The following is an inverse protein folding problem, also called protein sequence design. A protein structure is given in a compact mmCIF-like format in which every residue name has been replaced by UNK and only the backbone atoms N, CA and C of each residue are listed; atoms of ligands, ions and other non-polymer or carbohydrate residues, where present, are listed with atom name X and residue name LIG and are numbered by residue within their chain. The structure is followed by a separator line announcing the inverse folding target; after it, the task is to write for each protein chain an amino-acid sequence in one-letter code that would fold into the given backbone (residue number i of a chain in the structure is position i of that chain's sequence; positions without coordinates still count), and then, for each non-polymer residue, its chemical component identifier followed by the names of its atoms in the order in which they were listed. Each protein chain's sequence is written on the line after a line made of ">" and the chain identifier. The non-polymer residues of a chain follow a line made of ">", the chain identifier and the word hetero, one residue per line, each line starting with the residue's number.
data_IF_678861810953
#
_entry.id   IF_678861810953
#
_cell.length_a   1.000
_cell.length_b   1.000
_cell.length_c   1.000
_cell.angle_alpha   90.00
_cell.angle_beta   90.00
_cell.angle_gamma   90.00
#
_symmetry.space_group_name_H-M   'P 1'
#
loop_
_entity.id
_entity.type
_entity.pdbx_description
1 polymer ?
#
# COMPACT_ATOMS: atom_id res chain seq x y z
N UNK A 1 -65.02 -13.01 -44.91
CA UNK A 1 -64.73 -11.51 -44.76
C UNK A 1 -63.52 -12.44 -43.72
N UNK A 2 -62.21 -11.96 -44.02
CA UNK A 2 -60.94 -11.65 -42.57
C UNK A 2 -59.93 -11.76 -43.39
N UNK A 3 -59.36 -10.27 -43.18
CA UNK A 3 -58.58 -9.61 -43.98
C UNK A 3 -57.00 -9.95 -43.24
N UNK A 4 -55.87 -10.33 -43.95
CA UNK A 4 -54.94 -10.64 -43.02
C UNK A 4 -53.62 -9.79 -43.14
N UNK A 5 -53.29 -9.20 -42.22
CA UNK A 5 -52.66 -7.87 -42.12
C UNK A 5 -51.23 -8.66 -41.95
N UNK A 6 -50.20 -7.93 -43.20
CA UNK A 6 -48.80 -8.08 -43.25
C UNK A 6 -48.44 -7.56 -42.18
N UNK A 7 -47.50 -7.97 -40.96
CA UNK A 7 -46.36 -7.35 -40.35
C UNK A 7 -45.02 -7.31 -41.27
N UNK A 8 -44.95 -6.10 -41.95
CA UNK A 8 -43.75 -5.81 -42.48
C UNK A 8 -42.99 -5.36 -41.35
N UNK A 9 -41.57 -5.70 -41.33
CA UNK A 9 -40.88 -5.45 -40.38
C UNK A 9 -39.99 -4.46 -41.16
N UNK A 10 -39.99 -2.99 -40.78
CA UNK A 10 -39.40 -1.85 -41.14
C UNK A 10 -37.83 -1.74 -41.52
N UNK A 11 -37.42 -1.92 -42.32
CA UNK A 11 -35.84 -2.14 -42.42
C UNK A 11 -35.46 -0.11 -41.40
N UNK A 12 -34.12 0.03 -39.94
CA UNK A 12 -34.11 1.33 -39.93
C UNK A 12 -33.80 2.29 -40.49
N UNK A 13 -34.52 3.02 -40.54
CA UNK A 13 -34.07 4.64 -41.51
C UNK A 13 -32.95 4.31 -41.40
N UNK A 14 -31.64 5.14 -41.90
CA UNK A 14 -30.69 5.57 -42.23
C UNK A 14 -30.40 6.56 -41.09
N UNK A 15 -31.27 7.33 -40.85
CA UNK A 15 -31.43 8.34 -40.02
C UNK A 15 -31.12 7.60 -38.30
N UNK A 16 -31.81 6.37 -38.48
CA UNK A 16 -31.76 5.31 -36.95
C UNK A 16 -30.17 4.82 -37.01
N UNK A 17 -29.80 4.30 -38.00
CA UNK A 17 -28.35 3.73 -37.97
C UNK A 17 -27.27 5.10 -37.54
N UNK A 18 -27.59 6.22 -38.17
CA UNK A 18 -26.62 7.53 -37.90
C UNK A 18 -26.93 7.66 -36.85
N UNK A 19 -28.09 7.77 -35.76
CA UNK A 19 -28.11 7.86 -34.44
C UNK A 19 -27.23 6.26 -33.53
N UNK A 20 -27.79 5.24 -33.50
CA UNK A 20 -26.96 4.53 -32.69
C UNK A 20 -25.53 4.81 -33.37
N UNK A 21 -25.28 4.65 -34.55
CA UNK A 21 -23.13 5.08 -34.59
C UNK A 21 -22.91 5.84 -33.88
N UNK A 22 -23.81 7.80 -33.77
CA UNK A 22 -23.39 8.80 -32.99
C UNK A 22 -23.59 8.34 -31.41
N UNK A 23 -24.58 7.67 -30.82
CA UNK A 23 -24.30 7.03 -29.12
C UNK A 23 -23.64 6.21 -29.28
N UNK A 24 -22.61 4.80 -30.03
CA UNK A 24 -21.65 4.51 -29.87
C UNK A 24 -20.31 5.17 -29.92
N UNK A 25 -19.79 6.01 -30.85
CA UNK A 25 -19.14 7.16 -31.03
C UNK A 25 -18.82 7.89 -29.83
N UNK A 26 -20.33 8.67 -29.04
CA UNK A 26 -19.90 9.18 -27.63
C UNK A 26 -19.67 8.21 -26.22
N UNK A 27 -20.00 7.23 -26.83
CA UNK A 27 -19.78 5.95 -25.70
C UNK A 27 -18.06 5.93 -26.14
N UNK A 28 -17.37 6.11 -27.01
CA UNK A 28 -15.95 5.55 -27.70
C UNK A 28 -15.43 6.77 -27.08
N UNK A 29 -15.71 7.80 -26.92
CA UNK A 29 -15.22 9.19 -26.39
C UNK A 29 -15.67 9.57 -25.41
N UNK A 30 -15.74 8.61 -24.42
CA UNK A 30 -15.54 9.41 -22.99
C UNK A 30 -13.65 9.05 -23.21
N UNK A 31 -13.10 9.94 -23.97
CA UNK A 31 -11.62 10.25 -23.96
C UNK A 31 -11.67 10.40 -21.83
N UNK A 32 -10.81 9.71 -21.09
CA UNK A 32 -11.27 9.08 -19.85
C UNK A 32 -11.34 10.39 -18.86
N UNK A 33 -12.48 10.82 -18.56
CA UNK A 33 -12.65 11.52 -17.07
C UNK A 33 -11.81 11.28 -16.29
N UNK A 34 -11.01 11.96 -16.18
CA UNK A 34 -10.47 12.33 -14.66
C UNK A 34 -11.08 12.50 -14.06
N UNK A 35 -11.98 11.79 -13.35
CA UNK A 35 -12.91 12.22 -12.16
C UNK A 35 -11.85 13.07 -11.07
N UNK A 36 -11.84 14.18 -10.79
CA UNK A 36 -11.44 14.16 -9.92
C UNK A 36 -10.86 14.08 -8.88
N UNK A 37 -9.79 13.25 -8.44
CA UNK A 37 -9.78 12.04 -7.28
C UNK A 37 -9.82 13.37 -6.09
N UNK A 38 -10.54 12.91 -5.35
CA UNK A 38 -10.99 13.34 -3.81
C UNK A 38 -9.37 13.43 -3.41
N UNK A 39 -8.04 14.23 -3.09
CA UNK A 39 -7.07 14.30 -2.34
C UNK A 39 -7.60 13.40 -1.11
N UNK A 40 -7.18 11.82 -1.05
CA UNK A 40 -7.46 11.57 0.25
C UNK A 40 -6.15 12.19 1.13
N UNK A 41 -6.53 12.14 2.62
CA UNK A 41 -5.38 12.34 3.71
C UNK A 41 -4.28 11.27 3.01
N UNK A 42 -2.81 12.51 2.47
CA UNK A 42 -1.76 11.84 2.32
C UNK A 42 -1.13 11.05 3.66
N UNK A 43 -1.95 10.16 4.31
CA UNK A 43 -1.19 9.64 5.48
C UNK A 43 -1.39 8.06 5.03
N UNK A 44 -0.11 7.52 5.50
CA UNK A 44 0.35 6.38 5.64
C UNK A 44 -0.09 5.81 7.07
N UNK A 45 0.03 4.12 6.98
CA UNK A 45 -0.12 3.39 8.17
C UNK A 45 0.88 2.87 8.27
N UNK A 46 1.39 2.32 9.16
CA UNK A 46 2.05 1.12 9.50
C UNK A 46 0.92 -0.38 10.00
N UNK A 47 1.35 -1.36 9.17
CA UNK A 47 0.00 -2.52 9.33
C UNK A 47 0.80 -3.74 9.95
N UNK A 48 1.33 -3.68 11.16
CA UNK A 48 1.86 -4.37 11.55
C UNK A 48 1.00 -6.13 12.08
N UNK A 49 1.66 -6.72 11.97
CA UNK A 49 1.10 -8.36 11.74
C UNK A 49 1.67 -9.47 12.99
N UNK A 50 2.26 -8.66 14.12
CA UNK A 50 2.77 -9.45 15.17
C UNK A 50 1.57 -9.60 16.43
N UNK A 51 0.67 -10.15 15.72
CA UNK A 51 -0.65 -11.00 16.48
C UNK A 51 -1.41 -12.33 16.13
N UNK A 52 -1.91 -12.58 16.94
CA UNK A 52 -3.06 -13.58 16.41
C UNK A 52 -4.65 -14.08 16.31
N UNK A 53 -4.83 -12.30 16.38
CA UNK A 53 -6.55 -12.38 16.70
C UNK A 53 -6.73 -11.05 15.35
N UNK A 54 -5.84 -10.63 14.55
CA UNK A 54 -5.77 -9.99 13.77
C UNK A 54 -7.10 -10.49 12.29
N UNK A 55 -8.22 -9.23 12.05
CA UNK A 55 -8.78 -9.48 10.57
C UNK A 55 -8.01 -10.17 9.54
N UNK A 56 -8.92 -10.85 8.39
CA UNK A 56 -7.64 -11.17 7.18
C UNK A 56 -7.54 -9.83 6.26
N UNK A 57 -6.76 -9.82 5.65
CA UNK A 57 -6.32 -9.10 4.89
C UNK A 57 -7.01 -8.46 4.07
N UNK A 58 -8.04 -9.16 3.39
CA UNK A 58 -9.17 -8.43 2.47
C UNK A 58 -10.19 -8.24 3.31
N UNK A 59 -10.17 -8.36 4.71
CA UNK A 59 -11.51 -7.41 5.65
C UNK A 59 -10.56 -5.63 5.75
N UNK A 60 -9.13 -5.69 5.88
CA UNK A 60 -8.23 -4.77 6.30
C UNK A 60 -7.88 -4.05 5.12
N UNK A 61 -8.28 -4.23 3.77
CA UNK A 61 -8.54 -3.78 2.79
C UNK A 61 -9.62 -2.94 2.35
N UNK A 62 -10.75 -3.24 2.68
CA UNK A 62 -11.86 -2.48 2.80
C UNK A 62 -11.60 -1.38 3.92
N UNK A 63 -11.10 -1.96 5.37
CA UNK A 63 -10.72 -0.80 6.11
C UNK A 63 -10.16 0.06 5.81
N UNK A 64 -9.14 0.17 5.01
CA UNK A 64 -8.10 1.00 4.88
C UNK A 64 -8.70 1.81 3.41
N UNK A 65 -9.72 1.54 3.02
CA UNK A 65 -9.82 2.03 1.76
C UNK A 65 -11.49 3.24 2.54
N UNK A 66 -11.93 2.21 3.13
CA UNK A 66 -13.30 3.54 3.79
C UNK A 66 -12.69 4.31 4.86
N UNK A 67 -11.46 4.00 4.89
CA UNK A 67 -10.77 5.65 5.86
C UNK A 67 -10.03 6.85 4.62
N UNK A 68 -9.91 5.85 3.08
CA UNK A 68 -9.56 6.93 2.34
C UNK A 68 -7.92 7.15 2.59
N UNK A 69 -7.14 5.66 3.57
CA UNK A 69 -5.63 5.68 3.66
C UNK A 69 -5.32 5.63 2.23
N UNK A 70 -4.40 6.16 1.75
CA UNK A 70 -3.54 6.16 0.21
C UNK A 70 -1.95 5.42 0.28
N UNK A 71 -1.47 5.51 1.66
CA UNK A 71 -0.11 4.33 2.23
C UNK A 71 0.07 3.17 2.59
N UNK A 72 0.52 2.11 2.92
CA UNK A 72 0.52 1.46 3.62
C UNK A 72 1.86 1.12 3.93
N UNK A 73 2.67 0.56 5.18
CA UNK A 73 4.47 0.34 5.84
C UNK A 73 4.03 -0.52 5.91
N UNK A 74 4.34 -2.35 5.22
CA UNK A 74 4.75 -3.62 5.46
C UNK A 74 5.82 -4.05 6.24
N UNK A 75 5.99 -4.63 7.36
CA UNK A 75 7.90 -5.14 7.73
C UNK A 75 8.19 -6.48 6.72
N UNK A 76 7.28 -6.61 6.47
CA UNK A 76 7.27 -8.28 5.48
C UNK A 76 7.36 -7.47 3.65
N UNK A 77 7.33 -8.80 2.90
CA UNK A 77 6.31 -8.98 1.88
C UNK A 77 5.28 -9.92 1.79
N UNK A 78 4.32 -10.01 3.13
CA UNK A 78 3.05 -10.79 2.79
C UNK A 78 2.18 -10.90 1.44
N UNK A 79 2.33 -12.50 0.88
CA UNK A 79 1.93 -12.56 -0.40
C UNK A 79 0.27 -12.25 -0.18
N UNK A 80 -0.36 -12.79 1.06
CA UNK A 80 -1.85 -12.49 0.79
C UNK A 80 -2.43 -10.87 1.22
N UNK A 81 -1.33 -10.16 2.13
CA UNK A 81 -1.84 -8.60 2.05
C UNK A 81 -1.59 -8.06 0.69
N UNK A 82 -0.51 -8.32 0.03
CA UNK A 82 -0.54 -7.52 -0.90
C UNK A 82 -1.11 -8.57 -2.32
N UNK A 83 -1.89 -9.28 -2.26
CA UNK A 83 -3.09 -10.24 -2.91
C UNK A 83 -4.46 -9.49 -3.08
N UNK A 84 -4.74 -9.15 -1.68
CA UNK A 84 -5.73 -8.71 -0.79
C UNK A 84 -5.95 -6.64 -1.27
N UNK A 85 -4.94 -6.46 -1.63
CA UNK A 85 -4.77 -5.25 -2.19
C UNK A 85 -4.99 -4.53 -3.79
N UNK A 86 -4.67 -6.14 -4.75
CA UNK A 86 -4.76 -5.79 -6.27
C UNK A 86 -5.86 -4.99 -6.68
N UNK A 87 -5.34 -4.11 -7.28
CA UNK A 87 -5.76 -3.09 -8.30
C UNK A 87 -6.67 -2.20 -7.79
N UNK A 88 -6.09 -1.74 -6.62
CA UNK A 88 -6.41 -0.82 -5.00
C UNK A 88 -5.19 0.33 -5.61
N UNK A 89 -5.32 1.72 -5.35
CA UNK A 89 -4.73 2.76 -5.69
C UNK A 89 -3.64 2.99 -4.47
N UNK A 90 -3.99 1.84 -3.37
CA UNK A 90 -3.12 2.15 -2.19
C UNK A 90 -1.62 1.59 -2.31
N UNK A 91 -0.52 2.71 -2.40
CA UNK A 91 0.98 2.81 -1.88
C UNK A 91 1.42 1.87 -1.31
N UNK A 92 2.35 0.84 -1.24
CA UNK A 92 2.99 -0.16 -0.21
C UNK A 92 4.43 0.24 -0.33
N UNK A 93 5.11 0.50 0.79
CA UNK A 93 6.45 0.33 1.49
C UNK A 93 6.26 -1.29 1.74
N UNK A 94 7.39 -2.14 1.31
CA UNK A 94 7.16 -3.43 1.81
C UNK A 94 8.78 -3.72 2.35
N UNK A 95 9.11 -4.41 3.29
CA UNK A 95 10.16 -4.61 4.17
C UNK A 95 10.80 -6.47 3.77
N UNK A 96 12.40 -6.09 3.69
CA UNK A 96 13.00 -7.37 4.02
C UNK A 96 13.57 -6.80 5.10
N UNK A 97 13.40 -8.26 6.80
CA UNK A 97 13.48 -8.26 7.92
C UNK A 97 14.65 -8.09 8.03
N UNK A 98 15.21 -7.45 8.79
CA UNK A 98 16.88 -7.33 9.64
C UNK A 98 17.07 -9.23 9.64
N UNK A 99 17.12 -10.35 10.01
CA UNK A 99 16.76 -11.62 9.68
C UNK A 99 17.46 -11.72 8.39
N UNK A 100 17.21 -11.03 7.44
CA UNK A 100 17.43 -11.56 5.41
C UNK A 100 18.27 -10.82 5.26
N UNK A 101 18.75 -9.31 6.20
CA UNK A 101 19.62 -8.52 5.28
C UNK A 101 21.36 -9.23 5.08
N UNK A 102 21.81 -9.94 5.63
CA UNK A 102 22.85 -10.75 5.40
C UNK A 102 22.92 -11.33 4.75
N UNK A 103 21.64 -12.18 4.37
CA UNK A 103 21.25 -12.71 2.89
C UNK A 103 21.41 -12.32 1.64
N UNK A 104 20.98 -10.87 1.74
CA UNK A 104 20.76 -9.63 0.75
C UNK A 104 22.13 -9.28 -0.30
N UNK A 105 22.94 -9.36 0.61
CA UNK A 105 24.17 -9.13 -0.02
C UNK A 105 24.43 -10.15 -1.23
N UNK A 106 24.23 -11.23 -1.30
CA UNK A 106 24.68 -11.77 -2.38
C UNK A 106 23.86 -11.65 -3.59
N UNK A 107 23.52 -10.72 -4.94
CA UNK A 107 22.71 -10.32 -5.73
C UNK A 107 21.91 -11.11 -6.74
N UNK A 108 22.07 -12.63 -6.38
CA UNK A 108 21.49 -13.33 -7.02
C UNK A 108 20.30 -13.88 -5.46
N UNK A 109 20.69 -13.48 -4.56
CA UNK A 109 19.90 -14.08 -3.47
C UNK A 109 18.81 -12.28 -3.27
N UNK A 110 19.61 -11.60 -3.82
CA UNK A 110 18.42 -10.18 -4.02
C UNK A 110 17.64 -10.53 -4.94
N UNK A 111 18.36 -11.13 -6.46
CA UNK A 111 17.16 -10.77 -7.73
C UNK A 111 16.38 -12.18 -6.55
N UNK A 112 16.29 -13.40 -7.06
CA UNK A 112 15.94 -13.81 -6.34
C UNK A 112 14.55 -13.70 -5.24
N UNK A 113 14.63 -12.97 -4.59
CA UNK A 113 13.69 -12.24 -3.26
C UNK A 113 12.53 -11.37 -3.80
N UNK A 114 13.18 -10.64 -5.41
CA UNK A 114 12.52 -9.62 -5.69
C UNK A 114 11.45 -10.06 -6.81
N UNK A 115 12.23 -10.95 -7.11
CA UNK A 115 11.18 -11.90 -8.45
C UNK A 115 9.80 -12.69 -7.69
N UNK A 116 10.45 -12.63 -6.03
CA UNK A 116 9.04 -13.79 -5.81
C UNK A 116 8.38 -13.25 -4.54
N UNK A 117 8.63 -12.15 -3.76
CA UNK A 117 7.38 -11.42 -3.41
C UNK A 117 7.41 -9.92 -3.73
N UNK A 118 8.08 -9.50 -4.94
CA UNK A 118 7.61 -7.82 -5.19
C UNK A 118 6.87 -7.83 -6.82
N UNK A 119 7.93 -8.97 -7.36
CA UNK A 119 7.79 -8.97 -9.32
C UNK A 119 6.13 -9.35 -9.14
N UNK A 120 5.82 -9.95 -8.69
CA UNK A 120 4.25 -10.66 -8.88
C UNK A 120 3.45 -10.08 -8.62
N UNK A 121 3.23 -9.18 -8.03
CA UNK A 121 2.31 -8.19 -7.39
C UNK A 121 2.37 -7.21 -8.67
N UNK A 122 3.46 -6.37 -8.94
CA UNK A 122 3.39 -5.36 -10.34
C UNK A 122 3.00 -5.23 -11.39
N UNK A 123 1.88 -4.18 -12.30
CA UNK A 123 1.77 -3.09 -11.55
C UNK A 123 0.56 -3.18 -10.72
N UNK A 124 -0.52 -4.36 -10.73
CA UNK A 124 -1.57 -4.30 -9.84
C UNK A 124 -2.00 -3.97 -8.12
N UNK A 125 -0.78 -4.00 -7.55
CA UNK A 125 -0.17 -3.53 -5.92
C UNK A 125 0.63 -2.79 -6.45
N UNK A 126 0.80 -1.15 -5.88
CA UNK A 126 1.07 -0.54 -6.10
C UNK A 126 2.22 0.02 -5.30
N UNK A 127 3.59 -0.95 -5.05
CA UNK A 127 4.99 -1.49 -4.27
C UNK A 127 5.86 -0.28 -5.01
N UNK A 128 6.30 1.32 -3.90
CA UNK A 128 6.78 2.39 -4.29
C UNK A 128 7.88 2.37 -3.69
N UNK A 129 8.45 1.34 -2.71
CA UNK A 129 9.40 1.56 -1.50
C UNK A 129 9.76 -0.06 -0.83
N UNK A 130 10.98 -0.03 -1.03
CA UNK A 130 11.48 -1.62 -0.06
C UNK A 130 12.39 -0.77 0.59
N UNK A 131 12.29 -1.46 2.26
CA UNK A 131 12.96 -1.03 3.44
C UNK A 131 13.79 -2.05 3.13
N UNK A 132 15.26 -2.04 3.43
CA UNK A 132 16.17 -3.28 4.10
C UNK A 132 16.26 -2.67 5.09
N UNK A 133 16.12 -4.25 6.07
CA UNK A 133 16.42 -4.01 7.30
C UNK A 133 15.07 -2.75 8.25
N UNK A 134 15.24 -3.15 9.47
CA UNK A 134 14.69 -1.70 10.32
C UNK A 134 15.31 -1.37 11.75
N UNK A 135 15.58 -0.48 11.72
CA UNK A 135 16.39 0.39 13.03
C UNK A 135 17.92 -0.31 13.24
N UNK A 136 18.53 -0.64 12.05
CA UNK A 136 19.81 -1.97 12.17
C UNK A 136 20.90 -0.81 13.02
N UNK A 137 20.62 0.23 13.11
CA UNK A 137 21.80 0.95 14.06
C UNK A 137 21.55 1.09 15.41
N UNK A 138 20.53 0.92 15.85
CA UNK A 138 20.03 1.06 17.20
C UNK A 138 20.59 -0.73 18.04
N UNK A 139 21.05 -1.42 17.39
CA UNK A 139 21.74 -2.80 17.96
C UNK A 139 22.99 -2.52 18.15
N UNK A 140 23.78 -3.66 18.61
CA UNK A 140 25.35 -4.10 18.68
C UNK A 140 25.89 -4.98 17.81
N UNK A 141 24.91 -5.35 16.93
CA UNK A 141 25.16 -6.54 15.70
C UNK A 141 25.81 -5.74 14.49
N UNK A 142 27.58 -5.77 14.91
CA UNK A 142 28.13 -5.30 13.57
C UNK A 142 28.44 -5.84 12.34
N UNK A 143 27.90 -7.52 12.60
CA UNK A 143 27.71 -7.88 11.08
C UNK A 143 26.36 -7.52 10.43
N UNK A 144 25.14 -6.54 10.45
CA UNK A 144 24.03 -6.70 10.25
C UNK A 144 24.37 -5.27 9.98
N UNK A 145 25.30 -4.03 10.68
CA UNK A 145 25.25 -2.81 10.11
C UNK A 145 26.16 -2.89 8.69
N UNK A 146 27.43 -3.97 9.22
CA UNK A 146 28.28 -3.84 8.08
C UNK A 146 27.48 -4.30 6.51
N UNK A 147 26.44 -5.17 6.98
CA UNK A 147 25.72 -5.94 5.32
C UNK A 147 24.50 -4.89 5.12
N UNK A 148 24.44 -4.12 5.61
CA UNK A 148 23.05 -3.10 5.03
C UNK A 148 23.17 -2.31 3.55
N UNK A 149 24.48 -1.30 3.77
CA UNK A 149 24.42 -1.44 2.83
C UNK A 149 25.01 -1.82 1.42
N UNK A 150 25.75 -3.06 1.95
CA UNK A 150 25.62 -3.72 0.09
C UNK A 150 24.55 -4.76 0.11
N UNK A 151 23.26 -4.78 0.99
CA UNK A 151 21.83 -5.16 0.70
C UNK A 151 21.38 -4.60 0.04
N UNK A 152 21.39 -3.01 -0.09
CA UNK A 152 20.65 -2.32 -0.37
C UNK A 152 21.07 -2.32 -1.80
N UNK A 153 22.53 -1.94 -1.93
CA UNK A 153 23.10 -1.82 -3.69
C UNK A 153 22.53 -3.43 -4.07
N UNK A 154 22.56 -4.23 -3.32
CA UNK A 154 21.88 -5.60 -4.51
C UNK A 154 20.95 -5.75 -4.55
N UNK A 155 19.92 -5.26 -3.96
CA UNK A 155 18.33 -5.05 -3.93
C UNK A 155 17.98 -3.85 -5.26
N UNK A 156 18.74 -3.23 -5.00
CA UNK A 156 18.82 -1.14 -5.60
C UNK A 156 18.88 -2.20 -7.65
N UNK A 157 19.84 -3.10 -7.62
CA UNK A 157 20.64 -3.54 -8.89
C UNK A 157 19.68 -4.71 -9.38
N UNK A 158 19.37 -5.43 -8.63
CA UNK A 158 17.95 -6.24 -9.25
C UNK A 158 16.69 -5.70 -9.48
N UNK A 159 16.27 -4.19 -9.01
CA UNK A 159 15.20 -3.77 -9.56
C UNK A 159 15.62 -2.96 -10.41
N UNK A 160 16.70 -2.80 -10.61
CA UNK A 160 17.46 -2.41 -12.09
C UNK A 160 17.38 -3.28 -13.02
N UNK A 161 17.93 -3.97 -12.83
CA UNK A 161 17.74 -5.41 -14.24
C UNK A 161 16.37 -5.83 -13.98
N UNK A 162 15.30 -5.75 -13.84
CA UNK A 162 13.94 -5.70 -13.90
C UNK A 162 13.43 -4.88 -14.39
N UNK A 163 14.44 -3.10 -14.26
CA UNK A 163 13.65 -1.78 -14.93
C UNK A 163 12.64 -1.41 -14.43
N UNK A 164 12.71 -1.70 -12.87
CA UNK A 164 12.07 -1.02 -11.94
C UNK A 164 12.79 0.40 -10.96
N UNK A 165 14.08 0.56 -11.64
CA UNK A 165 14.62 1.46 -10.96
C UNK A 165 13.80 2.68 -11.32
N UNK A 166 13.95 3.86 -10.20
CA UNK A 166 13.67 4.94 -9.86
C UNK A 166 11.78 4.78 -9.63
N UNK A 167 11.22 3.48 -9.81
CA UNK A 167 9.41 3.83 -9.53
C UNK A 167 9.29 2.57 -8.20
N UNK A 168 10.82 2.27 -7.56
CA UNK A 168 10.10 1.40 -6.64
C UNK A 168 12.26 1.74 -5.81
N UNK A 169 11.72 2.51 -4.63
CA UNK A 169 12.79 3.28 -3.85
C UNK A 169 13.44 2.02 -2.71
N UNK A 170 14.64 2.27 -2.79
CA UNK A 170 15.16 1.40 -1.43
C UNK A 170 15.75 2.21 -0.72
N UNK A 171 15.58 1.37 0.42
CA UNK A 171 16.30 2.57 1.37
C UNK A 171 15.80 1.37 2.85
N UNK A 172 16.15 2.28 4.10
CA UNK A 172 15.75 1.55 5.25
C UNK A 172 15.24 2.29 6.37
N UNK A 173 14.47 2.26 7.39
CA UNK A 173 14.16 3.02 8.50
C UNK A 173 14.91 2.56 9.66
N UNK A 174 15.35 3.85 10.13
CA UNK A 174 16.30 4.56 11.10
C UNK A 174 15.63 4.65 12.15
N UNK A 175 15.99 4.07 13.96
CA UNK A 175 15.37 4.62 15.23
C UNK A 175 15.84 5.97 15.57
N UNK A 176 15.20 6.75 15.74
CA UNK A 176 15.92 8.34 16.26
C UNK A 176 17.16 8.32 16.95
N UNK A 177 17.12 7.26 17.71
CA UNK A 177 18.41 6.84 18.69
C UNK A 177 19.92 6.96 17.88
N UNK A 178 19.87 6.87 16.61
CA UNK A 178 21.01 7.01 15.49
C UNK A 178 21.65 8.32 16.13
N UNK A 179 20.37 9.12 16.68
CA UNK A 179 21.31 10.56 17.10
C UNK A 179 22.49 10.89 17.53
N UNK A 180 23.32 11.59 17.78
CA UNK A 180 24.19 11.99 19.02
C UNK A 180 24.13 13.31 19.37
N UNK A 181 23.62 14.19 18.77
CA UNK A 181 23.04 15.57 18.97
C UNK A 181 21.57 16.00 18.31
N UNK A 182 20.67 16.21 19.10
CA UNK A 182 19.19 16.45 18.32
C UNK A 182 18.69 18.04 19.44
N UNK A 183 19.29 18.25 19.43
CA UNK A 183 19.26 19.60 20.04
C UNK A 183 20.17 20.50 20.49
N UNK A 184 19.96 21.77 20.10
CA UNK A 184 19.06 22.60 19.16
C UNK A 184 19.00 21.89 18.21
N UNK A 185 17.54 21.91 17.43
CA UNK A 185 17.14 20.77 16.26
C UNK A 185 18.72 21.30 14.86
N UNK A 186 19.30 22.47 14.77
CA UNK A 186 20.04 22.83 14.19
C UNK A 186 21.20 22.34 13.95
N UNK A 187 21.74 21.94 15.37
CA UNK A 187 22.73 21.37 15.74
C UNK A 187 22.85 19.38 15.47
N UNK A 188 21.72 18.96 14.87
CA UNK A 188 21.22 17.67 14.92
C UNK A 188 22.98 17.01 14.06
N UNK A 189 23.25 16.03 14.63
CA UNK A 189 24.04 15.22 14.55
C UNK A 189 23.94 13.77 14.66
N UNK A 190 24.62 12.45 13.49
CA UNK A 190 24.25 11.46 14.03
C UNK A 190 25.57 11.09 15.13
N UNK A 191 25.39 10.05 15.76
CA UNK A 191 26.41 9.60 16.64
C UNK A 191 27.32 9.21 16.06
N UNK A 192 28.86 9.35 16.79
CA UNK A 192 30.04 9.12 16.21
C UNK A 192 30.32 7.54 15.10
N UNK A 193 29.63 6.66 16.04
CA UNK A 193 29.78 5.40 16.22
C UNK A 193 29.03 4.54 15.07
N UNK A 194 27.80 5.53 14.74
CA UNK A 194 27.13 5.61 13.20
C UNK A 194 27.77 6.24 12.22
N UNK A 195 28.55 7.39 12.53
CA UNK A 195 28.52 8.00 10.87
C UNK A 195 29.58 7.50 10.10
N UNK A 196 30.46 6.34 10.55
CA UNK A 196 30.87 5.51 9.24
C UNK A 196 29.84 5.00 8.28
N UNK A 197 29.39 3.96 8.66
CA UNK A 197 27.91 3.37 7.92
C UNK A 197 27.35 4.86 7.46
N UNK A 198 26.63 5.63 8.02
CA UNK A 198 26.17 6.25 7.60
C UNK A 198 26.39 6.95 6.08
N UNK A 199 27.62 7.82 6.34
CA UNK A 199 27.95 8.69 5.23
C UNK A 199 28.04 7.83 4.01
N UNK A 200 28.68 6.24 3.98
CA UNK A 200 28.66 5.80 2.16
C UNK A 200 26.72 6.07 2.06
N UNK A 201 25.80 5.57 2.88
CA UNK A 201 24.24 5.31 2.94
C UNK A 201 23.38 6.20 2.63
N UNK A 202 24.05 7.08 3.13
CA UNK A 202 23.38 8.65 2.47
C UNK A 202 24.34 8.89 0.83
N UNK A 203 25.00 8.66 0.86
CA UNK A 203 26.01 8.25 -0.35
C UNK A 203 25.03 7.63 -1.33
N UNK A 204 24.50 6.53 -1.08
CA UNK A 204 24.02 5.65 -2.01
C UNK A 204 22.34 6.37 -1.91
N UNK A 205 22.14 6.75 -1.04
CA UNK A 205 20.50 7.39 -0.99
C UNK A 205 20.02 8.55 -1.69
N UNK A 206 21.23 9.32 -1.97
CA UNK A 206 21.28 10.55 -2.79
C UNK A 206 21.37 10.62 -4.15
N UNK A 207 21.87 9.31 -4.52
CA UNK A 207 22.22 8.35 -5.83
C UNK A 207 21.42 7.95 -6.39
N UNK A 208 20.82 7.15 -5.76
CA UNK A 208 19.60 6.00 -5.84
C UNK A 208 17.83 7.19 -6.26
N UNK A 209 18.49 8.62 -6.04
CA UNK A 209 17.02 9.88 -4.97
C UNK A 209 15.91 8.97 -4.03
N UNK A 210 16.40 8.28 -3.57
CA UNK A 210 15.91 7.72 -2.51
C UNK A 210 16.03 8.53 -0.88
N UNK A 211 14.25 8.33 -0.63
CA UNK A 211 14.29 9.26 0.79
C UNK A 211 14.94 8.57 1.89
N UNK A 212 14.91 9.38 2.71
CA UNK A 212 15.93 8.55 4.43
C UNK A 212 14.40 8.36 5.32
N UNK A 213 14.31 7.19 5.95
CA UNK A 213 13.35 7.02 6.37
C UNK A 213 13.64 7.11 7.60
N UNK A 214 12.76 7.44 8.75
CA UNK A 214 12.86 7.44 10.57
C UNK A 214 11.83 7.68 11.10
N UNK A 215 12.00 7.19 12.22
CA UNK A 215 10.78 6.30 13.20
C UNK A 215 10.99 7.81 14.15
N UNK A 216 10.34 8.23 14.41
CA UNK A 216 10.25 9.61 15.26
C UNK A 216 8.71 9.55 16.29
N UNK A 217 9.28 9.07 17.82
CA UNK A 217 8.04 9.15 18.60
C UNK A 217 8.85 10.45 20.18
N UNK A 218 8.17 11.35 19.77
CA UNK A 218 7.84 12.55 21.02
C UNK A 218 7.56 11.79 22.23
N UNK A 219 6.49 10.77 22.34
CA UNK A 219 6.22 9.66 23.28
C UNK A 219 7.04 9.62 24.04
N UNK A 220 8.66 8.48 23.49
CA UNK A 220 9.91 8.27 24.39
C UNK A 220 10.41 9.42 25.25
N UNK A 221 10.83 10.64 24.75
CA UNK A 221 11.23 11.80 25.16
C UNK A 221 10.18 11.92 26.57
N UNK A 222 8.68 12.11 26.61
CA UNK A 222 8.03 12.57 27.65
C UNK A 222 7.97 10.96 28.52
N UNK A 223 8.17 9.72 28.05
CA UNK A 223 8.48 8.78 29.18
C UNK A 223 9.44 8.84 30.05
N UNK A 224 10.80 9.14 29.21
CA UNK A 224 12.27 9.22 29.99
C UNK A 224 11.43 10.15 31.01
N UNK A 225 10.92 11.55 31.22
CA UNK A 225 10.90 12.65 31.57
C UNK A 225 9.97 13.28 31.32
N UNK A 226 8.88 13.12 32.10
CA UNK A 226 7.66 13.90 32.42
C UNK A 226 7.81 15.28 33.32
N UNK A 227 8.43 15.42 33.47
CA UNK A 227 8.66 16.25 34.86
C UNK A 227 8.94 17.97 34.24
N UNK A 228 10.14 17.31 32.69
CA UNK A 228 10.68 18.61 32.50
C UNK A 228 10.09 18.80 30.59
N UNK A 229 9.67 17.32 30.08
CA UNK A 229 9.14 17.43 29.39
C UNK A 229 7.78 18.24 28.81
N UNK A 230 7.47 18.95 28.60
CA UNK A 230 5.91 19.54 28.50
C UNK A 230 4.95 18.57 27.69
N UNK A 231 4.09 18.19 27.89
CA UNK A 231 3.11 17.70 27.74
C UNK A 231 2.58 18.28 26.01
N UNK A 232 2.06 19.16 26.40
CA UNK A 232 1.33 20.21 25.27
C UNK A 232 2.81 20.26 23.82
N UNK A 233 4.01 20.24 24.26
CA UNK A 233 5.09 20.28 23.53
C UNK A 233 4.81 19.24 22.50
N UNK A 234 4.43 17.87 23.14
CA UNK A 234 5.25 16.49 22.37
C UNK A 234 3.50 16.38 21.95
N UNK A 235 2.36 16.73 22.59
CA UNK A 235 1.10 16.25 21.65
C UNK A 235 -0.06 17.38 20.79
N UNK A 236 1.20 18.19 20.22
CA UNK A 236 0.87 19.23 19.68
C UNK A 236 0.07 20.27 19.95
N UNK A 237 -0.16 20.46 21.10
CA UNK A 237 -1.33 21.55 21.89
C UNK A 237 -0.20 22.80 21.91
N UNK A 238 -1.13 23.70 21.93
CA UNK A 238 -1.34 25.41 22.15
C UNK A 238 0.09 25.42 23.31
N UNK A 239 1.36 25.85 22.90
CA UNK A 239 2.39 26.24 23.65
C UNK A 239 3.17 27.72 22.87
N UNK A 240 4.22 27.86 24.17
CA UNK A 240 5.06 28.97 23.53
C UNK A 240 6.26 28.28 22.36
N UNK A 241 6.05 27.41 22.10
CA UNK A 241 7.30 26.57 21.17
C UNK A 241 8.63 26.23 21.73
N UNK A 242 10.11 26.07 21.11
CA UNK A 242 11.30 25.80 21.84
C UNK A 242 11.90 26.63 20.22
N UNK A 243 12.56 27.80 21.02
CA UNK A 243 12.99 28.76 19.83
C UNK A 243 14.29 27.63 19.64
N UNK A 244 15.44 27.92 18.49
CA UNK A 244 16.76 27.17 17.77
C UNK A 244 17.08 28.18 18.59
N UNK A 245 18.74 27.91 19.04
CA UNK A 245 19.11 29.04 19.37
C UNK A 245 20.22 29.63 18.04
N UNK A 246 20.65 28.49 17.76
CA UNK A 246 21.12 29.21 16.33
C UNK A 246 20.44 29.51 15.08
N UNK A 247 19.28 29.28 14.83
CA UNK A 247 18.77 29.65 13.21
C UNK A 247 17.50 30.52 14.03
N UNK A 248 17.17 30.35 14.97
CA UNK A 248 15.80 31.35 15.78
C UNK A 248 14.32 30.89 15.01
N UNK A 249 14.32 29.35 14.51
CA UNK A 249 13.08 28.76 13.62
C UNK A 249 12.44 28.27 15.42
N UNK A 250 11.46 28.39 15.56
CA UNK A 250 10.33 28.12 16.49
C UNK A 250 9.87 26.93 16.18
N UNK A 251 10.12 25.58 17.20
CA UNK A 251 9.61 24.65 16.46
C UNK A 251 8.11 24.47 17.56
N UNK A 252 7.05 24.43 17.79
CA UNK A 252 5.74 24.05 18.18
C UNK A 252 5.40 23.07 19.12
N UNK A 253 6.06 21.72 18.47
CA UNK A 253 6.60 20.56 18.60
C UNK A 253 7.22 20.22 18.14
N UNK A 254 7.52 18.86 19.33
CA UNK A 254 8.64 17.55 19.51
C UNK A 254 8.97 17.16 17.79
N UNK A 255 7.68 16.22 17.15
CA UNK A 255 8.46 15.90 15.85
C UNK A 255 8.80 16.54 14.96
N UNK A 256 8.25 17.92 14.76
CA UNK A 256 9.21 18.84 13.94
C UNK A 256 10.33 19.22 13.99
N UNK A 257 10.55 19.43 15.42
CA UNK A 257 12.40 19.33 16.33
C UNK A 257 12.79 18.14 15.88
N UNK A 258 12.53 16.81 16.07
CA UNK A 258 12.88 15.81 15.69
C UNK A 258 13.56 15.77 14.41
N UNK A 259 12.36 15.74 13.26
CA UNK A 259 12.81 15.54 11.75
C UNK A 259 13.82 16.81 11.27
N UNK A 260 13.75 17.67 11.86
CA UNK A 260 14.57 19.03 11.46
C UNK A 260 16.09 18.61 11.66
N UNK A 261 16.15 17.66 12.71
CA UNK A 261 17.07 17.73 13.12
C UNK A 261 18.47 16.38 12.80
N UNK A 262 17.33 15.27 12.04
CA UNK A 262 17.67 14.56 11.18
C UNK A 262 18.41 14.98 10.07
N UNK A 263 17.39 16.19 9.30
CA UNK A 263 17.55 16.88 8.25
C UNK A 263 19.09 18.12 8.42
N UNK A 264 19.40 18.17 9.69
CA UNK A 264 20.66 18.93 9.61
C UNK A 264 21.67 17.63 9.94
N UNK A 265 21.61 17.12 10.64
CA UNK A 265 22.65 15.45 10.88
C UNK A 265 22.95 15.27 9.10
N UNK A 266 22.01 15.37 8.25
CA UNK A 266 22.01 14.58 7.19
C UNK A 266 23.12 15.50 5.94
N UNK A 267 22.62 17.10 6.37
CA UNK A 267 23.43 18.25 6.02
C UNK A 267 24.67 18.32 6.37
N UNK A 268 24.96 17.95 7.77
CA UNK A 268 26.41 18.27 8.34
C UNK A 268 27.17 16.91 7.48
N UNK A 269 26.79 15.80 6.85
CA UNK A 269 27.61 14.61 5.93
C UNK A 269 27.36 15.03 4.81
N UNK A 270 27.31 16.65 4.08
CA UNK A 270 27.47 16.83 3.01
C UNK A 270 25.77 16.72 2.34
N UNK A 271 25.05 16.24 2.64
CA UNK A 271 23.64 16.27 1.93
C UNK A 271 22.72 17.05 2.13
N UNK A 272 22.31 17.62 1.10
CA UNK A 272 20.80 18.46 0.77
C UNK A 272 19.80 18.15 -0.13
N UNK A 273 20.04 16.70 -0.95
CA UNK A 273 19.20 16.65 -1.73
C UNK A 273 18.45 15.65 -1.21
N UNK A 274 18.48 14.50 -0.08
CA UNK A 274 17.45 13.88 0.48
C UNK A 274 16.77 13.81 1.16
N UNK A 275 15.74 13.67 0.65
CA UNK A 275 14.44 14.27 1.72
C UNK A 275 14.11 13.12 2.60
N UNK A 276 13.58 13.66 4.18
CA UNK A 276 13.59 12.37 5.46
C UNK A 276 11.94 12.57 5.41
N UNK A 277 11.70 11.52 5.70
CA UNK A 277 10.00 10.89 5.61
C UNK A 277 9.98 9.94 7.08
N UNK A 278 8.68 10.46 7.98
CA UNK A 278 8.54 9.51 9.00
C UNK A 278 8.05 8.31 8.48
N UNK A 279 8.70 7.14 8.84
CA UNK A 279 8.31 5.83 8.89
C UNK A 279 7.42 5.03 9.45
N UNK A 280 7.47 6.27 10.94
CA UNK A 280 6.79 5.60 12.19
C UNK A 280 6.67 6.59 12.86
N UNK A 281 5.30 7.03 13.45
CA UNK A 281 5.42 7.22 14.43
C UNK A 281 4.07 6.90 15.59
N UNK A 282 3.98 7.50 16.51
CA UNK A 282 2.79 7.11 17.38
C UNK A 282 2.90 7.15 18.39
N UNK A 283 1.35 6.78 19.48
CA UNK A 283 1.54 7.09 21.05
C UNK A 283 0.40 6.06 21.13
N UNK A 284 1.25 5.61 22.59
CA UNK A 284 0.53 4.10 22.88
C UNK A 284 -0.19 4.85 23.74
N UNK A 285 -1.76 3.79 24.05
CA UNK A 285 -2.88 3.79 24.87
C UNK A 285 -3.52 3.55 25.90
N UNK A 286 -2.09 2.42 26.21
CA UNK A 286 -1.73 1.65 27.69
C UNK A 286 -0.13 1.48 27.72
N UNK A 287 -0.24 0.94 29.21
CA UNK A 287 0.98 0.37 29.67
C UNK A 287 1.69 0.26 30.60
N UNK A 288 3.16 -0.17 30.85
CA UNK A 288 3.08 -0.46 32.61
C UNK A 288 3.17 0.99 32.96
N UNK A 289 3.40 0.34 34.52
CA UNK A 289 3.26 1.44 35.91
C UNK A 289 4.60 2.83 35.29
N UNK A 290 4.91 2.47 34.91
CA UNK A 290 6.09 3.00 34.22
C UNK A 290 6.33 3.99 33.02
N UNK A 291 5.08 3.84 32.62
CA UNK A 291 5.05 4.37 30.92
C UNK A 291 4.57 5.41 30.96
N UNK A 292 5.09 6.50 31.74
CA UNK A 292 3.48 7.82 31.64
C UNK A 292 3.50 8.17 30.78
N UNK A 293 2.14 8.46 30.57
CA UNK A 293 1.40 9.18 29.11
C UNK A 293 0.97 8.59 28.21
N UNK A 294 1.10 6.10 28.63
CA UNK A 294 0.46 5.81 27.76
C UNK A 294 -0.95 5.99 28.05
N UNK A 295 -1.56 6.60 28.02
CA UNK A 295 -3.10 6.65 27.83
C UNK A 295 -4.20 6.70 26.59
N UNK A 296 -5.72 6.68 25.95
CA UNK A 296 -6.00 6.64 25.67
C UNK A 296 -6.29 7.84 24.92
N UNK A 297 -6.40 8.79 25.96
CA UNK A 297 -6.41 10.44 25.71
C UNK A 297 -5.45 11.08 25.23
N UNK A 298 -4.14 10.71 25.49
CA UNK A 298 -2.87 10.98 25.20
C UNK A 298 -2.94 10.56 23.35
N UNK A 299 -2.93 9.11 23.29
CA UNK A 299 -3.02 8.76 22.09
C UNK A 299 -4.10 9.33 21.10
N UNK A 300 -5.04 9.28 21.62
CA UNK A 300 -6.31 9.80 20.83
C UNK A 300 -5.88 11.77 20.19
N UNK A 301 -5.44 12.02 21.50
CA UNK A 301 -4.75 13.75 21.24
C UNK A 301 -3.64 14.01 20.70
N UNK A 302 -2.89 12.75 20.51
CA UNK A 302 -1.43 12.73 19.57
C UNK A 302 -1.83 12.53 18.23
N UNK A 303 -2.33 11.40 18.09
CA UNK A 303 -2.78 11.20 16.74
C UNK A 303 -4.18 12.33 16.05
N UNK A 304 -4.75 12.61 16.63
CA UNK A 304 -5.70 13.23 16.43
C UNK A 304 -5.32 14.92 15.90
N UNK A 305 -4.36 15.13 16.24
CA UNK A 305 -3.67 16.67 16.08
C UNK A 305 -2.52 16.52 15.37
N UNK A 306 -1.91 14.95 15.20
CA UNK A 306 -1.39 15.14 13.98
C UNK A 306 -1.44 15.67 12.55
N UNK A 307 -2.93 14.29 12.53
CA UNK A 307 -4.19 14.25 11.10
C UNK A 307 -4.28 15.93 10.91
N UNK A 308 -4.57 16.47 11.79
CA UNK A 308 -4.85 17.80 11.80
C UNK A 308 -3.74 18.72 11.10
N UNK A 309 -2.58 17.97 11.41
CA UNK A 309 -1.32 19.02 10.73
C UNK A 309 -0.99 18.67 9.62
N UNK A 310 -1.48 17.18 9.39
CA UNK A 310 -0.82 16.32 7.65
C UNK A 310 -1.96 17.07 7.05
N UNK A 311 -3.57 17.29 7.38
CA UNK A 311 -4.72 17.87 6.34
C UNK A 311 -4.41 19.43 5.69
N UNK A 312 -3.42 20.00 7.07
CA UNK A 312 -2.97 21.42 7.04
C UNK A 312 -2.11 21.70 6.10
N UNK A 313 -1.57 20.37 5.66
CA UNK A 313 -0.17 20.40 4.64
C UNK A 313 1.23 20.81 5.05
N UNK A 314 1.05 20.63 6.26
CA UNK A 314 2.25 21.14 7.00
C UNK A 314 3.53 20.80 6.79
N UNK A 315 4.32 22.00 6.86
CA UNK A 315 5.86 21.23 6.77
C UNK A 315 6.71 21.57 7.89
N UNK A 316 7.45 21.03 8.32
CA UNK A 316 8.43 21.54 9.59
C UNK A 316 8.94 23.21 9.31
N UNK A 317 9.35 23.57 10.92
CA UNK A 317 10.08 24.95 10.40
C UNK A 317 10.64 25.20 9.45
N UNK A 318 12.01 23.91 9.79
CA UNK A 318 13.13 24.11 8.45
C UNK A 318 12.75 24.00 7.34
N UNK A 319 11.68 23.70 6.75
CA UNK A 319 11.32 22.65 5.22
C UNK A 319 9.64 23.37 5.54
N UNK A 320 9.00 24.61 5.69
CA UNK A 320 7.79 25.13 5.33
C UNK A 320 7.21 24.56 4.38
N UNK A 321 7.66 24.68 2.86
CA UNK A 321 6.96 24.14 1.94
C UNK A 321 6.76 22.76 1.72
N UNK A 322 7.26 21.79 2.53
CA UNK A 322 7.05 20.49 2.29
C UNK A 322 6.46 19.41 3.46
N UNK A 323 5.16 20.09 2.50
CA UNK A 323 4.67 18.53 3.58
C UNK A 323 5.03 17.57 4.31
N UNK A 324 4.79 17.54 5.47
CA UNK A 324 5.59 15.85 6.47
C UNK A 324 4.64 14.81 5.41
N UNK A 325 5.55 13.47 5.04
CA UNK A 325 5.06 12.61 4.99
C UNK A 325 5.32 11.60 5.90
N UNK A 326 4.30 10.75 6.58
CA UNK A 326 4.08 10.18 7.56
C UNK A 326 3.48 8.44 7.49
N UNK A 327 3.95 7.66 7.98
CA UNK A 327 3.53 6.82 8.76
C UNK A 327 3.31 6.80 9.93
N UNK A 328 1.72 6.65 10.45
CA UNK A 328 1.82 6.09 11.76
C UNK A 328 1.70 4.79 12.11
N UNK A 329 2.17 4.81 13.33
CA UNK A 329 2.33 3.50 13.78
C UNK A 329 1.11 3.34 14.80
N UNK A 330 0.08 2.39 15.06
CA UNK A 330 -0.22 1.60 14.04
C UNK A 330 -1.40 1.23 13.89
N UNK A 331 -1.84 0.16 12.33
CA UNK A 331 -2.82 0.11 12.40
C UNK A 331 -4.06 -0.78 13.19
N UNK A 332 -3.72 -1.52 14.19
CA UNK A 332 -3.85 -2.35 15.18
C UNK A 332 -2.85 -2.51 16.32
N UNK A 333 -3.96 -2.92 17.45
CA UNK A 333 -3.58 -3.39 18.77
C UNK A 333 -2.44 -4.95 18.51
N UNK A 334 -0.94 -4.85 18.65
CA UNK A 334 -0.52 -6.14 18.13
C UNK A 334 -0.28 -7.09 19.36
N UNK A 335 -0.96 -8.04 19.79
CA UNK A 335 -0.89 -8.81 21.32
C UNK A 335 0.43 -9.65 21.39
N UNK A 336 1.10 -9.88 20.18
CA UNK A 336 2.05 -10.87 20.60
C UNK A 336 3.56 -9.64 20.21
N UNK A 337 3.45 -8.35 20.29
CA UNK A 337 4.39 -7.85 20.63
C UNK A 337 5.67 -7.93 22.03
N UNK A 338 6.39 -8.24 21.54
CA UNK A 338 7.40 -8.36 22.85
C UNK A 338 7.64 -7.23 23.58
N UNK A 339 8.54 -6.86 24.75
CA UNK A 339 8.78 -5.79 25.39
C UNK A 339 7.18 -5.27 25.97
N UNK A 340 7.97 -4.22 26.97
CA UNK A 340 6.90 -3.34 27.44
C UNK A 340 5.14 -3.37 27.03
N UNK A 341 4.80 -3.12 28.13
CA UNK A 341 2.93 -3.44 27.58
C UNK A 341 2.55 -2.11 26.52
N UNK A 342 3.40 -1.23 26.73
CA UNK A 342 2.86 -0.51 25.60
C UNK A 342 3.19 -0.43 24.02
N UNK A 343 4.16 -1.62 23.92
CA UNK A 343 4.09 -2.08 22.95
C UNK A 343 2.95 -3.01 22.13
N UNK A 344 2.22 -3.32 23.13
CA UNK A 344 1.03 -3.74 22.36
C UNK A 344 -0.56 -3.08 21.94
N UNK A 345 -0.13 -1.84 22.37
CA UNK A 345 -1.01 -0.69 22.47
C UNK A 345 -1.32 0.51 21.95
N UNK A 346 -0.46 0.97 20.86
CA UNK A 346 -0.50 1.40 19.98
C UNK A 346 -1.31 1.92 18.76
N UNK A 347 -2.27 0.60 18.65
CA UNK A 347 -3.22 0.58 17.18
C UNK A 347 -4.55 1.71 17.38
N UNK A 348 -4.62 2.27 16.14
CA UNK A 348 -5.76 2.84 16.05
C UNK A 348 -7.14 2.30 16.44
N UNK A 349 -6.70 0.78 16.17
CA UNK A 349 -8.34 -0.04 16.22
C UNK A 349 -7.95 -1.11 16.91
N UNK A 350 -8.60 -1.71 17.84
CA UNK A 350 -8.93 -3.23 18.02
C UNK A 350 -8.31 -4.27 16.76
N UNK A 351 -8.29 -5.36 17.52
CA UNK A 351 -8.77 -6.02 16.29
C UNK A 351 -9.82 -7.15 15.22
N UNK A 352 -11.19 -6.02 16.12
CA UNK A 352 -12.61 -6.29 15.64
C UNK A 352 -13.42 -5.44 15.17
N UNK A 353 -11.71 -4.48 14.74
CA UNK A 353 -12.01 -2.51 14.25
C UNK A 353 -12.95 -2.03 14.63
N UNK A 354 -13.12 -1.75 16.25
CA UNK A 354 -13.76 -0.73 17.11
C UNK A 354 -12.58 0.06 16.94
N UNK A 355 -12.69 1.13 17.37
CA UNK A 355 -11.58 2.26 17.20
C UNK A 355 -10.81 2.63 18.95
N UNK A 356 -9.81 2.51 19.00
CA UNK A 356 -9.27 2.67 20.48
C UNK A 356 -9.29 3.71 21.14
N UNK A 357 -9.57 4.80 20.35
CA UNK A 357 -9.89 6.54 20.60
C UNK A 357 -10.58 7.27 19.21
N UNK A 358 -11.17 8.23 19.52
CA UNK A 358 -11.93 8.55 18.52
C UNK A 358 -11.07 9.72 17.99
N UNK A 359 -10.48 9.85 16.84
CA UNK A 359 -10.21 10.31 15.31
C UNK A 359 -10.44 11.30 14.21
N UNK A 360 -11.59 10.94 14.15
CA UNK A 360 -12.36 11.31 13.28
C UNK A 360 -12.29 9.92 12.20
N UNK A 361 -11.10 9.41 12.15
CA UNK A 361 -11.02 8.39 11.42
C UNK A 361 -12.10 7.34 11.25
N UNK A 362 -13.39 7.13 10.38
CA UNK A 362 -14.45 6.53 10.32
C UNK A 362 -14.08 5.07 9.29
N UNK A 363 -13.87 4.06 10.02
CA UNK A 363 -13.40 3.10 9.04
C UNK A 363 -14.76 2.07 9.08
N UNK A 364 -14.42 1.27 8.19
CA UNK A 364 -16.18 -0.06 7.80
C UNK A 364 -14.92 -0.93 7.93
N UNK A 365 -14.92 -2.10 9.09
CA UNK A 365 -14.31 -3.42 9.04
C UNK A 365 -15.78 -4.15 8.52
N UNK A 366 -15.31 -4.62 7.68
CA UNK A 366 -16.32 -5.78 6.99
C UNK A 366 -16.92 -6.87 8.16
N UNK A 367 -18.15 -7.09 8.34
CA UNK A 367 -18.51 -8.47 9.41
C UNK A 367 -17.70 -9.73 8.95
N UNK A 368 -17.34 -11.10 9.98
CA UNK A 368 -16.41 -12.37 10.00
C UNK A 368 -17.70 -12.95 8.77
N UNK A 369 -17.47 -13.27 7.17
CA UNK A 369 -19.10 -13.79 7.07
C UNK A 369 -18.87 -15.44 7.38
N UNK A 370 -19.51 -15.76 8.59
CA UNK A 370 -19.35 -17.23 8.67
C UNK A 370 -19.91 -17.97 7.46
N UNK A 371 -19.45 -18.64 6.77
CA UNK A 371 -19.41 -19.10 5.61
C UNK A 371 -20.39 -20.49 5.78
N UNK A 372 -21.77 -20.38 5.81
CA UNK A 372 -22.38 -21.49 5.05
C UNK A 372 -23.59 -21.11 4.10
N UNK A 373 -23.55 -19.70 3.95
CA UNK A 373 -24.05 -19.60 2.69
C UNK A 373 -24.00 -18.71 1.71
N UNK A 374 -22.84 -18.71 1.64
CA UNK A 374 -21.87 -18.03 0.59
C UNK A 374 -21.71 -18.67 -0.64
N UNK A 375 -21.81 -20.35 -0.70
CA UNK A 375 -22.21 -21.17 -1.65
C UNK A 375 -22.66 -20.77 -2.77
N UNK A 376 -24.61 -20.87 -2.05
CA UNK A 376 -25.49 -21.18 -2.63
C UNK A 376 -25.87 -19.44 -3.59
N UNK A 377 -25.43 -18.42 -3.22
CA UNK A 377 -25.33 -17.54 -4.14
C UNK A 377 -24.58 -17.22 -4.67
N UNK A 378 -23.21 -17.73 -4.99
CA UNK A 378 -22.33 -17.61 -5.73
C UNK A 378 -22.48 -18.54 -7.03
N UNK A 379 -22.92 -19.95 -6.38
CA UNK A 379 -23.38 -21.14 -7.57
C UNK A 379 -24.42 -20.14 -8.15
N UNK A 380 -25.98 -20.09 -7.59
CA UNK A 380 -26.97 -19.21 -8.03
C UNK A 380 -26.74 -18.25 -8.96
N UNK A 381 -25.90 -17.06 -8.91
CA UNK A 381 -25.25 -16.31 -9.76
C UNK A 381 -24.70 -16.47 -11.15
N UNK A 382 -23.98 -17.44 -10.72
CA UNK A 382 -23.27 -18.00 -11.85
C UNK A 382 -24.41 -19.03 -13.10
N UNK A 383 -24.77 -19.95 -12.36
CA UNK A 383 -26.00 -20.54 -13.30
C UNK A 383 -27.00 -19.67 -14.03
N UNK A 384 -27.47 -18.56 -13.70
CA UNK A 384 -28.11 -17.69 -14.07
C UNK A 384 -27.46 -16.79 -15.01
N UNK A 385 -26.23 -16.48 -15.12
CA UNK A 385 -25.49 -15.88 -15.69
C UNK A 385 -25.71 -16.74 -17.26
N UNK A 386 -25.04 -18.28 -17.01
CA UNK A 386 -24.81 -19.66 -17.71
C UNK A 386 -26.58 -19.75 -18.76
N UNK A 387 -27.29 -19.73 -17.69
CA UNK A 387 -28.98 -20.02 -18.64
C UNK A 387 -28.94 -18.82 -19.32
N UNK A 388 -29.08 -17.23 -18.99
CA UNK A 388 -28.92 -16.28 -19.86
C UNK A 388 -27.82 -16.17 -21.17
N UNK A 389 -26.55 -16.69 -20.46
CA UNK A 389 -25.69 -16.54 -22.09
C UNK A 389 -26.16 -17.53 -22.75
N UNK A 390 -26.94 -18.61 -22.69
CA UNK A 390 -27.44 -20.10 -23.10
C UNK A 390 -28.81 -19.61 -24.24
N UNK A 391 -29.75 -18.89 -23.45
CA UNK A 391 -31.20 -17.83 -24.08
C UNK A 391 -30.30 -17.06 -24.69
N UNK A 392 -29.64 -16.28 -24.85
CA UNK A 392 -28.66 -15.42 -25.88
C UNK A 392 -28.43 -16.29 -26.92
N UNK A 393 -27.74 -17.03 -27.01
CA UNK A 393 -27.09 -18.11 -27.63
C UNK A 393 -28.21 -18.72 -29.05
N UNK A 394 -29.40 -18.82 -28.29
CA UNK A 394 -30.65 -19.97 -28.64
C UNK A 394 -30.76 -18.85 -29.27
N UNK A 395 -31.27 -17.58 -29.32
CA UNK A 395 -32.69 -16.68 -29.95
C UNK A 395 -31.42 -15.89 -30.84
N UNK A 396 -30.07 -15.94 -30.78
CA UNK A 396 -29.16 -15.48 -31.77
C UNK A 396 -29.37 -17.16 -33.21
N UNK A 397 -29.38 -17.87 -32.60
CA UNK A 397 -29.03 -19.35 -33.21
C UNK A 397 -30.43 -19.13 -34.44
N UNK A 398 -31.83 -18.92 -33.62
CA UNK A 398 -33.48 -18.78 -34.51
C UNK A 398 -33.26 -17.82 -35.45
N UNK A 399 -32.51 -16.92 -35.22
CA UNK A 399 -32.84 -15.43 -36.05
C UNK A 399 -31.73 -15.37 -37.46
N UNK A 400 -30.75 -16.32 -37.07
CA UNK A 400 -29.69 -16.47 -37.96
C UNK A 400 -29.47 -18.03 -38.82
N UNK A 401 -30.88 -18.28 -39.02
CA UNK A 401 -31.16 -19.64 -40.00
C UNK A 401 -31.59 -18.97 -41.28
N UNK A 402 -31.03 -18.96 -42.17
CA UNK A 402 -31.20 -18.73 -43.61
C UNK A 402 -32.91 -19.89 -43.66
N UNK A 403 -33.73 -19.66 -44.52
CA UNK A 403 -34.66 -20.22 -44.97
C UNK A 403 -34.42 -21.39 -45.79
N UNK A 404 -34.65 -22.93 -45.43
CA UNK A 404 -34.94 -24.10 -45.94
C UNK A 404 -35.35 -23.88 -47.72
N UNK A 405 -34.24 -24.25 -48.79
CA UNK A 405 -34.95 -23.79 -49.81
C UNK A 405 -36.00 -25.17 -50.54
N UNK A 406 -36.72 -24.53 -51.23
CA UNK A 406 -38.33 -25.32 -51.51
C UNK A 406 -37.02 -26.14 -52.68
N UNK A 407 -37.86 -27.69 -52.30
CA UNK A 407 -37.70 -28.66 -53.49
C UNK A 407 -39.04 -29.01 -54.76
N UNK A 408 -38.79 -28.39 -55.81
CA UNK A 408 -39.73 -28.39 -57.24
C UNK A 408 -38.67 -29.30 -58.06
N UNK A 409 -39.07 -30.59 -58.79
CA UNK A 409 -39.42 -31.25 -59.44
C UNK A 409 -37.79 -31.78 -60.51
N UNK A 410 -38.51 -33.75 -60.59
CA UNK A 410 -36.93 -34.04 -60.86
C UNK A 410 -35.96 -34.11 -62.63
N UNK A 411 -35.07 -34.84 -62.54
CA UNK A 411 -35.06 -35.44 -63.69
C UNK A 411 -33.65 -35.92 -63.86
N UNK A 412 -33.26 -37.51 -64.05
CA UNK A 412 -32.68 -38.34 -63.76
C UNK A 412 -32.02 -38.61 -65.37
N UNK A 413 -30.66 -38.78 -66.06
CA UNK A 413 -30.40 -40.12 -65.51
C UNK A 413 -28.92 -40.24 -65.26
N UNK A 414 -28.29 -41.05 -64.48
CA UNK A 414 -27.38 -42.54 -64.54
C UNK A 414 -26.17 -42.22 -65.05
N UNK A 415 -24.93 -42.34 -64.31
CA UNK A 415 -24.09 -43.70 -64.43
C UNK A 415 -23.29 -44.48 -63.65
N UNK A 416 -23.17 -45.44 -63.51
CA UNK A 416 -22.57 -46.52 -62.81
C UNK A 416 -20.66 -45.87 -62.55
N UNK A 417 -20.32 -45.84 -61.46
CA UNK A 417 -19.65 -47.25 -61.50
C UNK A 417 -18.70 -47.78 -60.02
N UNK A 418 -18.59 -48.81 -59.85
CA UNK A 418 -17.95 -49.52 -58.61
C UNK A 418 -16.59 -49.91 -58.68
N UNK A 419 -15.51 -49.36 -57.50
CA UNK A 419 -15.09 -50.24 -56.98
C UNK A 419 -14.84 -50.02 -55.49
N UNK A 420 -15.42 -51.40 -54.42
CA UNK A 420 -13.88 -52.16 -53.51
C UNK A 420 -13.09 -51.59 -53.41
N UNK A 421 -12.53 -51.99 -52.04
CA UNK A 421 -13.02 -52.96 -50.81
C UNK A 421 -11.80 -52.91 -49.85
N UNK A 422 -11.88 -53.53 -48.70
CA UNK A 422 -10.84 -53.70 -47.52
C UNK A 422 -10.86 -53.00 -46.15
N UNK A 423 -11.57 -53.04 -44.97
CA UNK A 423 -11.07 -54.28 -44.58
C UNK A 423 -9.21 -54.06 -43.62
N UNK A 424 -8.86 -53.68 -42.52
CA UNK A 424 -9.67 -54.51 -41.70
C UNK A 424 -8.66 -53.84 -40.37
N UNK A 425 -8.87 -53.74 -38.82
CA UNK A 425 -8.38 -54.40 -37.76
C UNK A 425 -7.34 -54.25 -37.32
N UNK A 426 -7.31 -54.02 -35.82
CA UNK A 426 -5.95 -54.29 -34.86
C UNK A 426 -5.83 -53.14 -34.36
N UNK A 427 -5.86 -52.76 -32.97
CA UNK A 427 -5.63 -53.79 -31.92
C UNK A 427 -4.65 -52.91 -30.95
N UNK A 428 -4.46 -52.73 -29.89
CA UNK A 428 -4.08 -52.14 -28.51
C UNK A 428 -2.65 -51.98 -28.44
N UNK A 429 -1.94 -51.21 -27.75
CA UNK A 429 -2.07 -51.09 -26.30
C UNK A 429 -1.86 -50.02 -25.96
#
# INVERSE_FOLDING_TARGET
>A
MAVAERSGARRPSSRSIVVVLLLVVMLIADGGVEVPRAEGLSIGINYGQIADNLPSPSRVSWLLRSMQVSKVKLYDADPHVLSAFLDTDVEFVVGIGNENVSAMVDPAAAQAWIQRHVQPYLPSTRITCITVGNEVFKGNDTALKANLLPAMQSVYQALAALGLQGRVNVTTAHSLDIMGTSFPPSAGAFRADVVPYMQPLLGFLSMARSPFLINCYPYFAYKADPGNVPLAYVLFQPNAGVTDTNTKLNYDNMLYAQVDSVYAAIQALGHTDIDVKISETGWPSGGDPDEAGATPEYAGTYIGNLLQRIEMKQGTPLRPSVPIDVYVFALFNENLKPGPASERHYGLFYPDGTPVYNVGLRGYLPPMDYSRGTRSKVVQYHLSLIIMANHIRCVLYIWMKPPKPSFADPSFPITLFSYFSHDSDTGRQ
#
